data_IF_804147888294
#
_entry.id   IF_804147888294
#
_cell.length_a   1.000
_cell.length_b   1.000
_cell.length_c   1.000
_cell.angle_alpha   90.00
_cell.angle_beta   90.00
_cell.angle_gamma   90.00
#
_symmetry.space_group_name_H-M   'P 1'
#
loop_
_entity.id
_entity.type
_entity.pdbx_description
1 polymer ?
#
# COMPACT_ATOMS: atom_id res chain seq x y z
N UNK A 1 -9.75 -8.54 8.34
CA UNK A 1 -10.58 -8.27 7.60
C UNK A 1 -10.08 -6.45 7.52
N UNK A 2 -9.48 -5.94 8.64
CA UNK A 2 -9.01 -4.53 8.38
C UNK A 2 -8.19 -3.99 7.34
N UNK A 3 -7.47 -4.63 7.41
CA UNK A 3 -6.15 -4.63 6.70
C UNK A 3 -6.38 -5.03 4.92
N UNK A 4 -7.44 -6.07 4.72
CA UNK A 4 -7.80 -6.31 3.47
C UNK A 4 -8.28 -4.50 2.98
N UNK A 5 -9.29 -4.22 3.35
CA UNK A 5 -10.29 -3.01 3.28
C UNK A 5 -9.11 -1.74 2.99
N UNK A 6 -8.29 -1.79 4.31
CA UNK A 6 -7.01 -1.04 3.68
C UNK A 6 -6.42 -0.32 2.65
N UNK A 7 -6.13 -2.23 2.44
CA UNK A 7 -4.96 -2.20 0.98
C UNK A 7 -5.91 -1.76 0.04
N UNK A 8 -7.08 -2.32 -0.33
CA UNK A 8 -8.01 -1.90 -1.40
C UNK A 8 -8.29 -0.32 -1.42
N UNK A 9 -8.82 0.55 -0.27
CA UNK A 9 -8.57 1.53 -0.55
C UNK A 9 -7.65 2.35 -0.58
N UNK A 10 -6.27 2.06 -0.11
CA UNK A 10 -4.89 2.82 -0.83
C UNK A 10 -5.03 2.65 -2.49
N UNK A 11 -5.55 1.19 -2.64
CA UNK A 11 -4.68 0.96 -4.03
C UNK A 11 -5.59 1.62 -4.96
N UNK A 12 -6.82 1.75 -4.73
CA UNK A 12 -8.02 2.77 -5.60
C UNK A 12 -7.12 4.43 -5.85
N UNK A 13 -6.51 4.75 -4.36
CA UNK A 13 -6.30 6.11 -4.42
C UNK A 13 -4.87 6.41 -5.43
N UNK A 14 -3.97 5.33 -5.53
CA UNK A 14 -2.68 5.15 -5.60
C UNK A 14 -2.95 5.15 -7.19
N UNK A 15 -3.76 4.75 -7.64
CA UNK A 15 -4.17 4.39 -9.12
C UNK A 15 -5.26 5.17 -9.77
N UNK A 16 -5.21 6.36 -10.07
CA UNK A 16 -5.87 7.54 -10.47
C UNK A 16 -6.44 7.08 -11.74
N UNK A 17 -6.18 5.85 -12.86
CA UNK A 17 -6.92 5.89 -13.80
C UNK A 17 -7.71 5.08 -13.83
N UNK A 18 -8.09 4.04 -12.63
CA UNK A 18 -8.70 3.02 -12.34
C UNK A 18 -9.86 4.05 -12.05
N UNK A 19 -10.07 5.02 -11.44
CA UNK A 19 -11.26 6.02 -10.48
C UNK A 19 -11.55 6.43 -11.92
N UNK A 20 -10.41 7.41 -12.81
CA UNK A 20 -11.13 8.21 -14.24
C UNK A 20 -11.85 7.33 -14.89
N UNK A 21 -11.57 6.13 -15.21
CA UNK A 21 -11.87 5.09 -15.65
C UNK A 21 -13.41 4.70 -15.92
N UNK A 22 -13.67 4.57 -14.57
CA UNK A 22 -15.06 4.49 -13.92
C UNK A 22 -16.21 5.17 -13.63
N UNK A 23 -15.35 6.60 -13.31
CA UNK A 23 -16.10 7.89 -13.25
C UNK A 23 -15.17 9.17 -13.98
N UNK A 24 -15.81 9.86 -15.18
CA UNK A 24 -14.81 11.03 -15.81
C UNK A 24 -14.80 11.81 -14.84
N UNK A 25 -16.05 12.29 -14.14
CA UNK A 25 -16.34 12.61 -13.01
C UNK A 25 -15.29 13.24 -11.79
N UNK A 26 -14.68 12.19 -11.78
CA UNK A 26 -13.86 11.89 -10.43
C UNK A 26 -12.53 12.88 -10.44
N UNK A 27 -12.38 14.01 -11.14
CA UNK A 27 -11.14 14.49 -11.50
C UNK A 27 -11.29 15.54 -10.28
N UNK A 28 -12.79 16.23 -9.77
CA UNK A 28 -12.37 17.04 -8.93
C UNK A 28 -12.42 16.56 -7.44
N UNK A 29 -13.08 15.87 -7.60
CA UNK A 29 -12.85 14.56 -6.14
C UNK A 29 -11.29 14.43 -6.05
N UNK A 30 -10.40 13.90 -7.08
CA UNK A 30 -9.06 13.57 -6.75
C UNK A 30 -8.40 14.63 -6.27
N UNK A 31 -8.64 16.40 -7.13
CA UNK A 31 -7.91 17.30 -6.53
C UNK A 31 -8.15 17.74 -5.34
N UNK A 32 -9.42 17.72 -4.64
CA UNK A 32 -9.62 17.97 -3.17
C UNK A 32 -9.05 16.96 -2.08
N UNK A 33 -8.95 15.63 -2.55
CA UNK A 33 -8.00 14.80 -2.32
C UNK A 33 -6.34 14.58 -2.03
N UNK A 34 -5.99 15.66 -3.06
CA UNK A 34 -4.67 15.10 -3.48
C UNK A 34 -3.82 16.34 -2.50
N UNK A 35 -4.20 17.46 -1.76
CA UNK A 35 -3.41 17.94 -0.66
C UNK A 35 -3.23 17.35 0.65
N UNK A 36 -4.46 15.82 0.61
CA UNK A 36 -4.17 15.41 1.50
C UNK A 36 -3.64 13.60 1.28
N UNK A 37 -3.31 13.26 0.02
CA UNK A 37 -2.88 12.16 -0.39
C UNK A 37 -1.81 11.65 -0.04
N UNK A 38 -0.50 12.87 0.08
CA UNK A 38 0.52 12.70 0.79
C UNK A 38 0.72 12.21 2.52
N UNK A 39 -0.57 12.77 3.24
CA UNK A 39 -0.48 12.38 4.48
C UNK A 39 -1.55 11.13 4.52
N UNK A 40 -2.34 10.60 3.74
CA UNK A 40 -2.69 9.23 3.66
C UNK A 40 -1.31 8.45 2.94
N UNK A 41 -0.33 8.79 2.00
CA UNK A 41 0.78 7.39 1.80
C UNK A 41 1.87 7.39 3.17
N UNK A 42 1.59 8.58 3.86
CA UNK A 42 2.11 8.57 5.32
C UNK A 42 2.13 7.36 6.40
N UNK A 43 0.72 7.55 6.38
CA UNK A 43 0.12 6.67 7.39
C UNK A 43 0.50 5.26 7.09
N UNK A 44 -0.12 4.99 5.65
CA UNK A 44 -0.33 3.90 5.00
C UNK A 44 1.37 3.35 4.79
N UNK A 45 2.62 3.88 4.63
CA UNK A 45 3.32 3.20 4.32
C UNK A 45 4.32 2.62 5.69
N UNK A 46 3.53 3.66 6.84
CA UNK A 46 4.19 3.33 8.04
C UNK A 46 3.23 2.40 8.53
N UNK A 47 2.24 1.79 8.56
CA UNK A 47 1.19 0.89 8.97
C UNK A 47 1.33 -0.07 8.14
N UNK A 48 2.04 -0.17 6.76
CA UNK A 48 2.46 -1.11 5.91
C UNK A 48 3.64 -1.94 6.77
N UNK A 49 4.66 -1.01 6.86
CA UNK A 49 6.34 -1.23 7.59
C UNK A 49 5.92 -2.48 8.47
N UNK A 50 4.83 -1.63 9.50
CA UNK A 50 4.20 -2.82 10.50
C UNK A 50 3.74 -4.02 10.54
N UNK A 51 2.83 -3.97 9.34
CA UNK A 51 2.28 -5.17 8.83
C UNK A 51 3.40 -6.21 8.50
N UNK A 52 4.27 -5.28 8.13
CA UNK A 52 5.55 -6.47 7.49
C UNK A 52 6.33 -7.09 9.19
N UNK A 53 6.80 -6.04 9.78
CA UNK A 53 6.90 -6.47 11.16
C UNK A 53 6.48 -7.63 12.01
N UNK A 54 4.84 -7.34 12.03
CA UNK A 54 4.03 -8.13 12.36
C UNK A 54 4.27 -9.55 12.08
N UNK A 55 4.19 -9.62 10.84
CA UNK A 55 4.25 -10.91 10.09
C UNK A 55 5.17 -11.48 10.66
N UNK A 56 6.79 -11.02 10.47
CA UNK A 56 8.21 -11.47 10.70
C UNK A 56 7.65 -11.83 12.50
N UNK A 57 7.08 -11.33 13.25
CA UNK A 57 7.06 -11.78 14.97
C UNK A 57 6.12 -12.76 14.99
N UNK A 58 5.09 -12.65 14.19
CA UNK A 58 4.01 -14.24 13.87
C UNK A 58 4.48 -15.11 12.74
N UNK A 59 6.68 -15.63 12.30
CA UNK A 59 7.04 -16.63 11.80
C UNK A 59 6.11 -17.88 12.05
N UNK A 60 5.67 -18.06 13.23
CA UNK A 60 4.89 -19.47 13.49
C UNK A 60 3.38 -19.74 12.68
N UNK A 61 2.93 -18.61 12.41
CA UNK A 61 2.01 -18.86 11.04
C UNK A 61 2.34 -19.60 9.62
N UNK A 62 3.67 -19.54 9.46
CA UNK A 62 4.32 -20.35 8.18
C UNK A 62 4.47 -21.68 8.40
N UNK A 63 4.07 -22.23 9.50
CA UNK A 63 4.22 -23.94 9.62
C UNK A 63 3.12 -24.30 9.76
N UNK A 64 2.01 -23.23 9.97
CA UNK A 64 0.35 -23.79 10.31
C UNK A 64 -0.31 -23.01 9.38
N UNK A 65 -0.22 -22.12 8.43
CA UNK A 65 -0.84 -21.42 7.67
C UNK A 65 0.20 -20.96 6.52
N UNK A 66 0.89 -21.57 5.85
CA UNK A 66 1.86 -20.58 4.81
C UNK A 66 0.74 -19.79 4.30
N UNK A 67 -0.18 -20.47 3.30
CA UNK A 67 -0.64 -19.32 2.53
C UNK A 67 -1.25 -18.07 3.04
N UNK A 68 -1.69 -18.25 4.13
CA UNK A 68 -2.10 -16.73 4.79
C UNK A 68 -1.11 -15.91 5.02
N UNK A 69 -0.15 -16.59 5.65
CA UNK A 69 1.11 -15.55 5.88
C UNK A 69 1.81 -15.16 4.70
N UNK A 70 1.85 -15.85 3.88
CA UNK A 70 2.76 -15.25 2.38
C UNK A 70 1.54 -14.52 1.87
N UNK A 71 0.39 -14.40 1.54
CA UNK A 71 -0.57 -13.50 1.62
C UNK A 71 -0.31 -12.12 2.04
N UNK A 72 -0.43 -12.33 3.23
CA UNK A 72 -0.53 -11.28 4.68
C UNK A 72 0.79 -10.27 4.00
N UNK A 73 1.87 -10.98 4.30
CA UNK A 73 3.29 -10.22 3.93
C UNK A 73 3.09 -9.51 2.36
N UNK A 74 2.76 -10.36 0.86
CA UNK A 74 2.48 -9.42 0.31
C UNK A 74 1.71 -8.46 0.50
N UNK A 75 0.65 -8.45 0.91
CA UNK A 75 -0.24 -7.49 1.45
C UNK A 75 0.07 -6.23 2.00
N UNK A 76 1.03 -6.28 2.58
CA UNK A 76 1.76 -5.64 3.53
C UNK A 76 3.12 -4.56 2.69
N UNK A 77 3.26 -5.55 1.94
CA UNK A 77 4.56 -4.86 0.83
C UNK A 77 3.95 -3.85 -0.35
N UNK A 78 2.95 -4.26 -0.35
CA UNK A 78 1.77 -4.08 -1.68
C UNK A 78 1.73 -2.18 -0.87
N UNK A 79 1.13 -1.92 0.47
CA UNK A 79 0.72 -1.65 0.80
C UNK A 79 2.05 -0.30 1.49
N UNK A 80 2.69 -1.00 1.82
CA UNK A 80 3.68 -0.28 2.35
C UNK A 80 4.71 0.54 1.21
N UNK A 81 4.94 -0.19 0.08
CA UNK A 81 5.07 0.26 -1.72
C UNK A 81 3.94 1.31 -1.91
N UNK A 82 3.22 1.10 -1.61
CA UNK A 82 1.52 2.43 -2.64
C UNK A 82 1.53 3.37 -1.83
N UNK A 83 1.99 2.97 -0.03
CA UNK A 83 1.90 4.26 0.84
C UNK A 83 2.97 5.24 0.51
N UNK A 84 4.37 4.13 0.06
CA UNK A 84 5.39 4.99 -0.02
C UNK A 84 5.53 6.02 -1.41
N UNK A 85 4.50 5.56 -2.43
CA UNK A 85 4.84 6.25 -3.85
C UNK A 85 3.93 7.70 -3.63
N UNK A 86 2.74 7.28 -2.56
CA UNK A 86 1.71 8.48 -2.30
C UNK A 86 2.43 9.60 -1.48
N UNK A 87 3.05 9.26 -0.44
CA UNK A 87 3.68 9.53 0.84
C UNK A 87 4.78 10.34 0.37
N UNK A 88 5.77 9.93 -0.74
CA UNK A 88 7.05 10.32 -1.25
C UNK A 88 7.35 11.95 -0.93
N UNK A 89 6.12 12.68 -1.47
CA UNK A 89 6.70 14.10 -1.52
C UNK A 89 6.78 14.58 0.15
N UNK A 90 6.15 14.36 0.83
CA UNK A 90 6.17 14.47 2.47
C UNK A 90 7.40 13.62 3.14
N UNK A 91 7.49 12.54 2.66
CA UNK A 91 8.50 11.91 3.01
C UNK A 91 10.10 12.44 2.62
N UNK A 92 9.83 12.72 2.08
CA UNK A 92 11.03 13.42 0.90
C UNK A 92 11.49 14.59 2.33
N UNK A 93 10.10 15.33 2.08
CA UNK A 93 10.61 16.46 2.62
C UNK A 93 10.54 16.83 4.60
N UNK A 94 10.03 15.36 5.15
CA UNK A 94 10.36 15.19 6.14
C UNK A 94 11.31 14.58 7.12
N UNK A 95 11.93 13.41 6.18
CA UNK A 95 12.02 12.38 6.58
C UNK A 95 13.57 11.80 6.14
N UNK A 96 13.61 12.50 4.21
CA UNK A 96 14.65 11.83 4.27
C UNK A 96 16.08 13.47 3.71
N UNK A 97 14.98 14.91 4.16
CA UNK A 97 15.84 15.89 3.73
C UNK A 97 16.94 16.25 4.45
N UNK A 98 16.99 15.21 5.27
CA UNK A 98 18.49 15.64 6.14
C UNK A 98 19.67 14.81 5.87
N UNK A 99 18.93 13.63 4.89
CA UNK A 99 20.03 13.19 4.50
C UNK A 99 20.41 12.61 2.79
N UNK A 100 21.39 12.91 2.10
CA UNK A 100 21.48 13.07 0.55
C UNK A 100 20.73 11.94 -0.01
N UNK A 101 22.00 10.94 0.71
CA UNK A 101 22.21 9.56 0.59
C UNK A 101 21.20 8.66 0.18
N UNK A 102 19.97 8.85 1.17
CA UNK A 102 18.87 8.40 1.69
C UNK A 102 17.89 9.06 1.01
N UNK A 103 17.85 10.48 0.27
CA UNK A 103 17.23 10.83 -0.51
C UNK A 103 17.11 10.51 -1.82
N UNK A 104 19.02 10.58 -2.12
CA UNK A 104 18.81 9.76 -3.85
C UNK A 104 18.09 7.99 -3.79
N UNK A 105 18.52 7.65 -3.04
CA UNK A 105 18.12 5.81 -2.51
C UNK A 105 16.56 5.88 -2.78
N UNK A 106 16.02 7.07 -1.83
CA UNK A 106 14.15 7.02 -1.88
C UNK A 106 13.85 7.64 -3.75
N UNK A 107 14.52 8.26 -4.27
CA UNK A 107 13.86 8.91 -5.64
C UNK A 107 14.53 7.89 -6.69
N UNK A 108 15.24 6.95 -6.35
CA UNK A 108 16.01 5.89 -7.63
C UNK A 108 14.54 5.12 -7.11
N UNK A 109 14.14 4.52 -5.87
CA UNK A 109 13.45 3.64 -5.90
C UNK A 109 12.05 4.16 -6.50
N UNK A 110 11.53 5.45 -6.09
CA UNK A 110 10.54 6.24 -6.73
C UNK A 110 10.15 5.76 -8.33
N UNK A 111 11.69 6.37 -8.78
CA UNK A 111 11.65 6.09 -10.24
C UNK A 111 11.12 4.60 -11.00
N UNK A 112 11.75 3.50 -10.18
CA UNK A 112 11.48 2.23 -10.71
C UNK A 112 9.91 1.63 -10.42
N UNK A 113 9.19 2.18 -9.39
CA UNK A 113 7.88 2.10 -8.79
C UNK A 113 7.06 2.65 -10.05
N UNK A 114 7.10 4.31 -10.03
CA UNK A 114 6.16 4.60 -10.67
C UNK A 114 5.60 4.00 -11.87
N UNK A 115 6.33 3.50 -12.95
CA UNK A 115 5.99 3.11 -13.96
C UNK A 115 4.91 1.38 -13.73
N UNK A 116 5.08 0.79 -12.60
CA UNK A 116 4.30 -0.16 -12.07
C UNK A 116 3.58 0.13 -11.28
N UNK A 117 3.15 1.52 -11.00
CA UNK A 117 2.62 1.79 -9.53
C UNK A 117 0.80 1.10 -9.94
N UNK A 118 0.43 1.60 -11.15
CA UNK A 118 -0.74 1.28 -11.62
C UNK A 118 -1.11 -0.52 -11.66
N UNK A 119 0.27 -1.18 -12.04
CA UNK A 119 0.21 -2.67 -12.13
C UNK A 119 -0.09 -3.04 -10.19
N UNK A 120 0.73 -2.32 -9.39
CA UNK A 120 0.82 -2.51 -8.12
C UNK A 120 -0.60 -1.88 -7.05
N UNK A 121 -1.39 -1.56 -7.67
CA UNK A 121 -2.57 -0.99 -7.45
C UNK A 121 -3.80 -1.83 -7.51
N UNK A 122 -3.87 -2.67 -9.01
CA UNK A 122 -4.20 -3.69 -9.28
C UNK A 122 -3.95 -4.93 -8.46
N UNK A 123 -3.09 -5.29 -8.15
CA UNK A 123 -2.35 -6.10 -7.43
C UNK A 123 -2.70 -6.37 -6.13
N UNK A 124 -3.02 -4.92 -5.61
CA UNK A 124 -3.11 -4.52 -3.86
C UNK A 124 -4.48 -4.75 -3.78
N UNK A 125 -5.58 -4.39 -5.10
CA UNK A 125 -7.01 -4.75 -4.76
C UNK A 125 -7.36 -5.97 -4.79
N UNK A 126 -6.64 -7.22 -5.97
CA UNK A 126 -6.77 -8.71 -5.40
C UNK A 126 -6.50 -9.20 -4.63
N UNK A 127 -4.97 -8.67 -4.02
CA UNK A 127 -4.61 -9.44 -2.50
C UNK A 127 -5.82 -8.79 -1.85
N UNK A 128 -6.43 -7.72 -1.46
CA UNK A 128 -6.78 -6.72 -0.48
C UNK A 128 -8.30 -7.79 -0.48
N UNK A 129 -9.11 -8.22 -1.84
CA UNK A 129 -9.78 -8.93 -1.64
C UNK A 129 -9.78 -10.57 -1.13
N UNK A 130 -8.50 -11.19 -1.55
CA UNK A 130 -8.32 -12.38 -1.18
C UNK A 130 -8.31 -12.10 0.82
N UNK A 131 -7.52 -11.11 1.20
CA UNK A 131 -7.27 -10.92 2.40
C UNK A 131 -8.59 -11.04 3.43
N UNK A 132 -9.66 -10.32 2.14
CA UNK A 132 -10.81 -10.21 2.98
C UNK A 132 -11.88 -11.81 3.04
N UNK A 133 -12.00 -12.23 1.54
CA UNK A 133 -12.26 -13.51 1.63
C UNK A 133 -11.86 -14.39 2.22
N UNK A 134 -10.50 -14.74 2.86
CA UNK A 134 -9.92 -15.80 3.72
C UNK A 134 -9.77 -15.09 5.06
N UNK A 135 -10.32 -14.20 5.66
CA UNK A 135 -10.98 -14.09 6.80
C UNK A 135 -12.50 -14.78 7.07
N UNK A 136 -12.96 -14.48 6.30
CA UNK A 136 -14.00 -15.15 6.35
C UNK A 136 -13.91 -16.34 6.10
N UNK A 137 -13.42 -17.36 5.44
CA UNK A 137 -13.01 -18.86 5.38
C UNK A 137 -11.85 -19.62 6.72
N UNK A 138 -10.77 -18.61 7.63
CA UNK A 138 -10.48 -19.18 8.49
C UNK A 138 -10.80 -18.51 9.86
N UNK A 139 -11.43 -17.34 9.89
CA UNK A 139 -12.20 -16.98 11.09
C UNK A 139 -13.61 -18.06 11.44
N UNK A 140 -14.23 -18.80 10.64
CA UNK A 140 -14.97 -19.72 10.92
C UNK A 140 -14.75 -21.05 10.71
N UNK A 141 -13.50 -21.26 10.76
CA UNK A 141 -12.84 -22.59 10.95
C UNK A 141 -12.16 -22.82 12.48
#
# INVERSE_FOLDING_TARGET
MIWGISLILLSIIAVPSLILSKKPNAKELLEKIEPYQGWIGIVFCFWGVWGIISCILNMGLLTSAPIWWITWLAGCVVEATLGFMLGYGLISKFFLSKNEAAKEKGEQLRKKIAPKQGKLGILGIAVGAWMIVATFIFTIA
#
